data_IF_331095360065
#
_entry.id   IF_331095360065
#
_cell.length_a   1.000
_cell.length_b   1.000
_cell.length_c   1.000
_cell.angle_alpha   90.00
_cell.angle_beta   90.00
_cell.angle_gamma   90.00
#
_symmetry.space_group_name_H-M   'P 1'
#
loop_
_entity.id
_entity.type
_entity.pdbx_description
1 polymer ?
#
# COMPACT_ATOMS: atom_id res chain seq x y z
N UNK A 1 -67.68 15.44 -6.10
CA UNK A 1 -66.18 15.44 -5.24
C UNK A 1 -65.52 14.24 -5.09
N UNK A 2 -64.44 14.49 -6.03
CA UNK A 2 -63.35 13.53 -6.27
C UNK A 2 -62.32 13.47 -5.23
N UNK A 3 -61.50 12.52 -4.61
CA UNK A 3 -60.67 13.08 -3.77
C UNK A 3 -59.21 13.17 -4.62
N UNK A 4 -58.76 13.76 -4.29
CA UNK A 4 -57.16 13.67 -4.34
C UNK A 4 -56.17 12.95 -3.81
N UNK A 5 -55.76 11.99 -4.47
CA UNK A 5 -54.45 11.10 -4.24
C UNK A 5 -53.20 12.05 -4.04
N UNK A 6 -52.52 12.50 -2.79
CA UNK A 6 -51.37 13.16 -2.61
C UNK A 6 -50.43 11.71 -2.98
N UNK A 7 -49.41 11.78 -3.68
CA UNK A 7 -48.03 10.92 -3.91
C UNK A 7 -46.99 11.32 -2.85
N UNK A 8 -46.84 10.77 -1.68
CA UNK A 8 -45.80 11.28 -1.01
C UNK A 8 -44.39 10.87 -1.72
N UNK A 9 -43.13 11.43 -1.93
CA UNK A 9 -42.02 11.44 -2.90
C UNK A 9 -41.65 11.44 -1.61
N UNK A 10 -41.16 9.94 -1.07
CA UNK A 10 -39.63 9.63 -0.25
C UNK A 10 -38.58 9.59 -0.73
N UNK A 11 -37.61 10.65 -1.03
CA UNK A 11 -36.51 10.76 -1.24
C UNK A 11 -35.59 10.13 -0.31
N UNK A 12 -34.87 8.85 -0.49
CA UNK A 12 -34.21 8.25 0.29
C UNK A 12 -32.64 8.88 0.19
N UNK A 13 -32.41 9.53 0.84
CA UNK A 13 -30.97 9.94 0.62
C UNK A 13 -30.00 8.78 1.15
N UNK A 14 -29.61 8.17 -0.48
CA UNK A 14 -28.15 7.34 -0.37
C UNK A 14 -27.58 7.95 0.29
N UNK A 15 -27.07 7.99 1.99
CA UNK A 15 -25.69 8.68 2.29
C UNK A 15 -24.63 7.70 1.85
N UNK A 16 -23.93 8.12 0.65
CA UNK A 16 -22.54 7.72 0.28
C UNK A 16 -21.67 7.46 1.17
N UNK A 17 -21.69 6.43 2.08
CA UNK A 17 -20.34 6.24 3.52
C UNK A 17 -18.98 6.44 2.46
N UNK A 18 -18.35 7.35 2.47
CA UNK A 18 -17.07 7.39 2.17
C UNK A 18 -15.72 6.57 3.39
N UNK A 19 -14.87 5.68 2.83
CA UNK A 19 -13.65 5.39 3.87
C UNK A 19 -13.98 6.05 4.83
N UNK A 20 -13.62 5.95 6.46
CA UNK A 20 -13.57 6.55 7.36
C UNK A 20 -11.60 6.59 7.85
N UNK A 21 -11.30 7.77 7.23
CA UNK A 21 -10.01 8.29 8.00
C UNK A 21 -9.86 8.04 9.20
N UNK A 22 -9.30 6.93 10.61
CA UNK A 22 -9.50 7.04 11.50
C UNK A 22 -9.32 7.22 12.72
N UNK A 23 -7.42 6.97 12.39
CA UNK A 23 -6.86 6.96 12.98
C UNK A 23 -5.17 7.29 12.71
N UNK A 24 -4.09 8.41 13.46
CA UNK A 24 -2.82 8.34 12.46
C UNK A 24 -1.96 7.67 14.13
N UNK A 25 -1.50 6.74 13.79
CA UNK A 25 -0.53 5.24 14.91
C UNK A 25 0.92 5.63 14.33
N UNK A 26 1.68 6.20 15.65
CA UNK A 26 3.13 5.44 15.07
C UNK A 26 3.68 4.38 15.29
N UNK A 27 4.82 4.34 14.80
CA UNK A 27 4.92 2.56 14.26
C UNK A 27 5.89 2.30 15.53
N UNK A 28 6.21 2.84 16.74
CA UNK A 28 7.19 2.84 17.75
C UNK A 28 6.19 3.77 18.55
N UNK A 29 5.79 3.48 20.06
CA UNK A 29 5.40 3.96 21.21
C UNK A 29 6.47 5.24 21.19
N UNK A 30 7.74 4.81 21.37
CA UNK A 30 8.56 5.79 22.06
C UNK A 30 9.51 6.43 21.41
N UNK A 31 9.39 6.67 19.97
CA UNK A 31 10.09 6.96 18.74
C UNK A 31 10.73 5.71 17.82
N UNK A 32 11.08 6.13 16.72
CA UNK A 32 11.74 5.47 15.81
C UNK A 32 13.27 4.90 16.82
N UNK A 33 13.51 3.80 16.43
CA UNK A 33 14.99 2.96 16.98
C UNK A 33 16.00 3.59 17.20
N UNK A 34 17.11 4.86 17.77
CA UNK A 34 18.20 5.45 17.41
C UNK A 34 17.45 6.87 17.68
N UNK A 35 16.31 7.09 17.08
CA UNK A 35 15.75 8.68 17.18
C UNK A 35 14.61 9.52 18.23
N UNK A 36 14.11 8.41 19.26
CA UNK A 36 13.28 8.81 20.39
C UNK A 36 13.48 9.53 20.72
N UNK A 37 14.58 10.72 20.32
CA UNK A 37 14.83 12.13 21.22
C UNK A 37 13.99 13.25 19.75
N UNK A 38 14.04 12.61 18.59
CA UNK A 38 12.94 13.30 17.71
C UNK A 38 11.74 12.91 17.30
N UNK A 39 11.03 12.28 18.41
CA UNK A 39 9.39 11.20 18.09
C UNK A 39 8.50 13.19 18.40
N UNK A 40 9.15 13.80 18.84
CA UNK A 40 8.07 15.01 19.22
C UNK A 40 8.04 16.17 17.83
N UNK A 41 9.21 15.82 16.85
CA UNK A 41 9.58 16.79 15.79
C UNK A 41 8.07 16.30 15.12
N UNK A 42 7.37 17.31 14.96
CA UNK A 42 5.59 17.30 13.72
C UNK A 42 6.75 17.39 12.33
N UNK A 43 5.94 16.22 11.78
CA UNK A 43 6.41 15.97 10.32
C UNK A 43 5.63 17.72 9.43
N UNK A 44 6.20 17.95 8.19
CA UNK A 44 5.70 18.96 7.51
C UNK A 44 5.09 18.69 6.45
N UNK A 45 3.55 18.62 6.70
CA UNK A 45 2.86 18.56 5.45
C UNK A 45 2.26 19.90 4.81
N UNK A 46 2.21 19.99 3.41
CA UNK A 46 1.72 20.39 2.57
C UNK A 46 0.89 20.18 1.14
N UNK A 47 0.43 21.12 0.58
CA UNK A 47 -1.04 20.38 -0.42
C UNK A 47 -0.68 18.97 -0.39
N UNK A 48 -0.06 18.50 -1.03
CA UNK A 48 0.04 17.23 -1.57
C UNK A 48 0.93 15.99 -0.99
N UNK A 49 2.41 16.49 -0.44
CA UNK A 49 2.92 16.07 -0.14
C UNK A 49 3.63 15.74 1.65
N UNK A 50 4.40 15.27 2.20
CA UNK A 50 4.51 15.44 3.50
C UNK A 50 6.11 14.86 3.65
N UNK A 51 6.93 15.46 4.90
CA UNK A 51 8.44 15.52 4.77
C UNK A 51 8.55 15.90 5.73
N UNK A 52 9.73 15.59 6.68
CA UNK A 52 10.46 15.95 7.97
C UNK A 52 9.69 15.03 9.04
N UNK A 53 10.10 13.68 8.67
CA UNK A 53 9.33 12.20 9.21
C UNK A 53 10.31 11.66 10.04
N UNK A 54 10.38 12.03 11.16
CA UNK A 54 11.00 11.55 12.85
C UNK A 54 10.61 10.58 13.38
N UNK A 55 9.07 10.66 13.14
CA UNK A 55 8.57 9.43 14.31
C UNK A 55 7.68 9.07 12.88
N UNK A 56 7.80 7.75 12.38
CA UNK A 56 7.13 7.36 11.18
C UNK A 56 5.87 6.44 11.86
N UNK A 57 4.68 6.20 10.76
CA UNK A 57 3.43 6.13 11.38
C UNK A 57 2.48 5.72 10.35
N UNK A 58 1.40 5.03 10.31
CA UNK A 58 0.50 4.65 9.38
C UNK A 58 -0.96 5.28 9.58
N UNK A 59 -1.21 5.59 8.81
CA UNK A 59 -2.74 6.55 8.76
C UNK A 59 -3.73 5.62 8.21
N UNK A 60 -4.84 4.93 8.96
CA UNK A 60 -5.73 4.07 8.86
C UNK A 60 -6.95 4.15 8.37
N UNK A 61 -7.13 3.87 7.23
CA UNK A 61 -8.56 3.52 6.21
C UNK A 61 -8.84 2.61 6.38
N UNK A 62 -10.69 2.29 7.14
CA UNK A 62 -10.76 1.09 7.34
C UNK A 62 -12.25 1.07 6.04
N UNK A 63 -12.29 0.26 5.71
CA UNK A 63 -13.78 0.16 4.67
C UNK A 63 -15.03 -0.12 5.56
N UNK A 64 -16.28 0.14 4.90
CA UNK A 64 -17.44 0.38 6.06
C UNK A 64 -18.06 -1.20 5.93
N UNK A 65 -18.14 -1.34 7.26
CA UNK A 65 -18.01 -2.95 7.69
C UNK A 65 -19.08 -4.37 7.46
N UNK A 66 -19.76 -3.20 6.14
CA UNK A 66 -20.16 -4.32 5.37
C UNK A 66 -20.02 -4.49 4.23
N UNK A 67 -18.60 -4.00 3.43
CA UNK A 67 -17.91 -3.89 2.68
C UNK A 67 -16.58 -5.17 3.26
N UNK A 68 -16.75 -5.15 4.06
CA UNK A 68 -14.89 -5.07 4.84
C UNK A 68 -14.76 -7.09 4.16
N UNK A 69 -13.74 -7.18 3.78
CA UNK A 69 -13.17 -8.34 3.18
C UNK A 69 -12.48 -9.08 4.08
N UNK A 70 -11.79 -8.31 4.92
CA UNK A 70 -10.79 -8.98 5.73
C UNK A 70 -9.00 -8.95 5.46
N UNK A 71 -9.34 -8.72 4.16
CA UNK A 71 -7.84 -8.30 3.34
C UNK A 71 -7.50 -6.46 3.77
N UNK A 72 -6.10 -6.59 3.78
CA UNK A 72 -5.48 -5.71 4.33
C UNK A 72 -3.99 -4.88 3.46
N UNK A 73 -3.76 -3.73 2.93
CA UNK A 73 -2.77 -3.50 2.34
C UNK A 73 -1.94 -2.41 2.93
N UNK A 74 -0.78 -2.12 3.03
CA UNK A 74 0.54 -1.37 3.72
C UNK A 74 0.66 -0.40 2.43
N UNK A 75 0.59 1.05 2.15
CA UNK A 75 0.48 1.90 1.13
C UNK A 75 1.65 2.59 1.12
N UNK A 76 2.58 2.33 0.59
CA UNK A 76 3.87 2.84 0.51
C UNK A 76 4.00 4.38 -0.05
N UNK A 77 3.89 5.65 -0.07
CA UNK A 77 3.58 6.73 -1.46
C UNK A 77 5.14 6.79 -1.73
N UNK A 78 5.00 7.33 -3.09
CA UNK A 78 6.51 7.61 -3.76
C UNK A 78 7.01 9.07 -3.33
N UNK A 79 7.63 10.02 -3.79
CA UNK A 79 8.56 11.34 -3.78
C UNK A 79 9.83 11.10 -3.70
N UNK A 80 10.68 10.28 -4.25
CA UNK A 80 11.77 9.96 -4.33
C UNK A 80 13.36 9.62 -3.49
N UNK A 81 12.44 9.26 -2.07
CA UNK A 81 12.49 9.32 -0.68
C UNK A 81 12.86 11.13 0.01
N UNK A 82 12.81 11.95 -0.90
CA UNK A 82 12.98 13.50 -0.51
C UNK A 82 11.44 13.89 -0.47
N UNK A 83 10.61 13.47 -0.07
CA UNK A 83 9.02 13.68 0.28
C UNK A 83 8.51 12.77 0.04
N UNK A 84 6.86 12.57 0.54
CA UNK A 84 5.96 11.56 0.58
C UNK A 84 5.08 12.37 -0.86
N UNK A 85 4.45 12.00 -1.29
CA UNK A 85 3.42 11.96 -2.45
C UNK A 85 2.20 11.48 -1.54
N UNK A 86 1.88 12.14 -0.56
CA UNK A 86 0.81 11.61 0.29
C UNK A 86 -0.32 11.68 -0.05
N UNK A 87 -0.89 12.50 -1.03
CA UNK A 87 -2.21 12.82 -1.53
C UNK A 87 -2.47 11.70 -2.54
N UNK A 88 -1.33 11.63 -3.44
CA UNK A 88 -1.89 11.13 -4.86
C UNK A 88 -1.31 9.82 -4.34
N UNK A 89 -0.57 9.48 -3.86
CA UNK A 89 0.15 7.88 -3.89
C UNK A 89 -0.25 7.26 -2.57
N UNK A 90 -0.66 8.25 -1.47
CA UNK A 90 -1.06 7.33 -0.26
C UNK A 90 -2.44 7.46 0.13
N UNK A 91 -3.39 8.88 0.62
CA UNK A 91 -4.73 9.18 0.79
C UNK A 91 -5.38 8.12 -0.31
N UNK A 92 -5.41 8.84 -1.92
CA UNK A 92 -6.05 8.43 -2.79
C UNK A 92 -6.53 6.70 -3.17
N UNK A 93 -5.15 5.86 -3.24
CA UNK A 93 -5.16 4.99 -3.15
C UNK A 93 -5.40 3.84 -2.32
N UNK A 94 -5.58 4.55 -0.89
CA UNK A 94 -6.30 3.74 0.41
C UNK A 94 -7.53 4.04 0.42
N UNK A 95 -7.87 5.35 0.07
CA UNK A 95 -9.54 5.52 -0.29
C UNK A 95 -10.55 4.48 -1.32
N UNK A 96 -9.19 4.46 -2.36
CA UNK A 96 -10.02 3.69 -3.33
C UNK A 96 -10.42 1.81 -3.04
N UNK A 97 -9.12 1.34 -2.14
CA UNK A 97 -9.16 0.16 -1.46
C UNK A 97 -10.10 -0.06 -0.33
N UNK A 98 -10.02 1.06 0.29
CA UNK A 98 -11.63 1.07 1.27
C UNK A 98 -12.68 0.83 0.45
N UNK A 99 -12.80 1.73 -0.46
CA UNK A 99 -13.98 1.13 -1.14
C UNK A 99 -14.42 0.22 -1.76
N UNK A 100 -13.31 -0.56 -1.88
CA UNK A 100 -13.44 -2.22 -2.50
C UNK A 100 -13.16 -2.94 -1.29
N UNK A 101 -13.85 -2.48 -0.22
CA UNK A 101 -13.59 -3.66 1.11
C UNK A 101 -12.56 -3.61 1.49
N UNK A 102 -11.47 -3.44 1.37
CA UNK A 102 -9.49 -3.84 1.52
C UNK A 102 -9.36 -2.82 2.62
N UNK A 103 -8.89 -3.26 3.96
CA UNK A 103 -8.10 -2.05 4.49
C UNK A 103 -6.94 -1.62 4.18
N UNK A 104 -6.92 -0.47 4.97
CA UNK A 104 -5.52 0.24 3.63
C UNK A 104 -4.71 1.23 4.51
N UNK A 105 -3.37 0.88 5.20
CA UNK A 105 -2.30 2.21 5.93
C UNK A 105 -1.53 2.31 5.41
N UNK A 106 -1.55 4.00 4.89
CA UNK A 106 -0.94 4.80 4.58
C UNK A 106 0.41 5.01 5.34
N UNK A 107 1.76 4.29 4.93
CA UNK A 107 2.93 4.59 5.30
C UNK A 107 3.52 6.06 5.23
N UNK A 108 3.78 6.72 6.80
CA UNK A 108 4.73 7.93 6.67
C UNK A 108 6.33 6.99 7.26
N UNK A 109 6.66 7.12 6.00
CA UNK A 109 8.26 6.38 6.43
C UNK A 109 9.54 7.34 6.39
N UNK A 110 10.41 7.30 6.67
CA UNK A 110 11.87 7.84 7.08
C UNK A 110 12.25 8.35 6.11
N UNK A 111 12.56 9.33 5.13
CA UNK A 111 13.27 9.85 3.83
C UNK A 111 14.43 10.37 4.26
N UNK A 112 15.02 9.40 3.37
CA UNK A 112 17.05 9.20 3.22
C UNK A 112 17.32 9.81 2.44
N UNK A 113 16.70 10.68 1.66
CA UNK A 113 17.39 12.05 0.24
C UNK A 113 16.60 13.24 0.59
N UNK A 114 15.85 13.56 1.98
CA UNK A 114 15.90 14.65 2.03
C UNK A 114 16.57 15.31 2.80
N UNK A 115 16.73 17.02 2.20
CA UNK A 115 18.18 17.57 2.43
C UNK A 115 18.39 17.57 4.00
N UNK A 116 19.82 17.44 4.73
CA UNK A 116 19.81 17.42 5.97
C UNK A 116 19.35 15.99 6.72
N UNK A 117 18.67 15.02 6.09
CA UNK A 117 18.28 13.86 6.73
C UNK A 117 19.10 13.24 7.45
N UNK A 118 19.02 12.61 8.75
CA UNK A 118 20.17 12.03 8.69
C UNK A 118 19.58 10.54 8.46
N UNK A 119 18.81 10.22 7.69
CA UNK A 119 18.49 8.45 7.09
C UNK A 119 18.98 8.58 6.48
N UNK A 120 19.06 6.52 5.99
CA UNK A 120 19.61 5.95 4.57
C UNK A 120 17.97 5.17 4.39
N UNK A 121 17.72 5.23 3.05
CA UNK A 121 16.82 3.93 2.79
C UNK A 121 17.07 2.97 3.32
N UNK A 122 18.25 2.51 2.78
CA UNK A 122 18.16 0.61 3.27
C UNK A 122 17.86 0.62 4.68
N UNK A 123 18.54 1.05 5.57
CA UNK A 123 18.17 1.14 6.96
C UNK A 123 16.93 1.26 7.57
N UNK A 124 16.73 2.75 6.97
CA UNK A 124 15.48 3.37 7.91
C UNK A 124 14.04 2.90 7.32
N UNK A 125 14.20 3.93 5.94
CA UNK A 125 13.12 3.14 5.71
C UNK A 125 12.80 2.03 5.29
N UNK A 126 13.38 0.83 5.23
CA UNK A 126 13.06 -0.51 4.81
C UNK A 126 12.68 -0.60 6.67
N UNK A 127 13.27 -0.40 7.54
CA UNK A 127 13.00 -0.55 8.95
C UNK A 127 11.26 -0.07 9.18
N UNK A 128 11.18 1.03 8.55
CA UNK A 128 9.55 1.35 8.49
C UNK A 128 8.56 0.91 8.12
N UNK A 129 8.81 0.22 7.04
CA UNK A 129 7.78 -0.87 5.90
C UNK A 129 7.68 -2.14 7.09
N UNK A 130 9.42 -2.35 6.57
CA UNK A 130 8.93 -3.98 8.07
C UNK A 130 8.13 -3.66 9.19
N UNK A 131 8.34 -2.56 9.92
CA UNK A 131 7.78 -2.80 11.19
C UNK A 131 6.16 -2.09 11.10
N UNK A 132 5.94 -1.16 10.10
CA UNK A 132 4.50 -1.19 9.91
C UNK A 132 3.84 -2.80 9.47
N UNK A 133 4.29 -3.64 8.40
CA UNK A 133 3.72 -4.84 8.40
C UNK A 133 3.27 -5.59 9.39
N UNK A 134 4.67 -5.46 10.62
CA UNK A 134 4.31 -6.57 11.69
C UNK A 134 3.63 -5.99 12.84
N UNK A 135 3.23 -3.98 12.07
CA UNK A 135 1.91 -3.73 13.51
C UNK A 135 0.78 -3.66 13.12
N UNK A 136 0.47 -3.89 11.56
CA UNK A 136 -1.04 -3.94 11.14
C UNK A 136 -1.36 -5.81 11.42
N UNK A 137 -0.49 -6.57 11.73
CA UNK A 137 -0.65 -7.73 11.33
C UNK A 137 -0.72 -8.23 12.89
N UNK A 138 0.25 -7.46 14.06
CA UNK A 138 -0.40 -7.75 15.43
C UNK A 138 -1.64 -7.02 15.90
N UNK A 139 -2.07 -6.01 15.07
CA UNK A 139 -3.66 -5.79 15.67
C UNK A 139 -4.98 -6.24 14.58
N UNK A 140 -4.70 -7.25 13.84
CA UNK A 140 -4.90 -8.00 12.60
C UNK A 140 -6.81 -8.41 13.18
N UNK A 141 -6.67 -8.81 14.65
CA UNK A 141 -8.07 -8.94 14.98
C UNK A 141 -8.70 -7.86 15.52
N UNK A 142 -8.24 -6.72 15.61
CA UNK A 142 -8.49 -5.38 16.60
C UNK A 142 -9.42 -4.65 15.21
N UNK A 143 -9.05 -4.94 13.70
CA UNK A 143 -9.95 -4.40 12.20
C UNK A 143 -10.63 -5.63 11.60
N UNK A 144 -10.55 -6.69 12.07
CA UNK A 144 -11.24 -8.03 11.68
C UNK A 144 -10.35 -8.22 9.92
N UNK A 145 -9.24 -7.88 10.50
CA UNK A 145 -8.26 -8.81 9.96
C UNK A 145 -7.88 -9.90 9.76
N UNK A 146 -7.35 -10.97 8.50
CA UNK A 146 -7.19 -12.35 8.20
C UNK A 146 -5.67 -11.82 8.13
N UNK A 147 -4.86 -12.45 8.98
CA UNK A 147 -3.50 -12.52 8.59
C UNK A 147 -2.29 -13.35 7.63
N UNK A 148 -3.35 -13.72 6.94
CA UNK A 148 -3.16 -14.47 5.87
C UNK A 148 -3.07 -13.23 4.41
N UNK A 149 -3.94 -12.33 4.65
CA UNK A 149 -4.11 -11.74 3.19
C UNK A 149 -4.09 -9.91 3.69
N UNK A 150 -2.67 -9.74 3.90
CA UNK A 150 -1.88 -8.64 3.75
C UNK A 150 -0.60 -8.37 3.19
N UNK A 151 -1.29 -7.21 2.27
CA UNK A 151 -0.31 -6.88 1.50
C UNK A 151 0.59 -5.84 1.62
N UNK A 152 1.60 -5.44 0.44
CA UNK A 152 1.82 -3.69 0.31
C UNK A 152 1.79 -3.58 -0.93
N UNK A 153 1.81 -2.26 -0.78
CA UNK A 153 1.65 -1.38 -2.16
C UNK A 153 2.01 -0.03 -2.17
N UNK A 154 3.56 -0.21 -3.39
CA UNK A 154 3.80 0.84 -3.27
C UNK A 154 4.10 1.87 -4.82
N UNK A 155 4.36 3.07 -4.93
CA UNK A 155 4.53 3.47 -6.07
C UNK A 155 5.79 4.53 -6.13
N UNK A 156 6.60 4.21 -6.87
CA UNK A 156 7.57 4.95 -7.55
C UNK A 156 8.67 4.42 -6.42
N UNK A 157 9.57 5.73 -5.63
CA UNK A 157 10.13 5.46 -4.41
C UNK A 157 9.67 4.41 -3.46
N UNK A 158 8.08 4.31 -2.86
CA UNK A 158 7.36 3.66 -2.26
C UNK A 158 7.88 2.27 -2.87
N UNK A 159 7.58 1.80 -3.62
CA UNK A 159 8.08 0.32 -4.82
C UNK A 159 9.39 0.17 -4.24
N UNK A 160 10.33 1.02 -4.36
CA UNK A 160 11.58 0.42 -3.28
C UNK A 160 11.35 -0.01 -2.22
N UNK A 161 10.41 0.52 -1.38
CA UNK A 161 10.56 0.13 0.18
C UNK A 161 9.67 -1.47 0.10
N UNK A 162 8.74 -1.33 -0.55
CA UNK A 162 7.63 -2.53 -0.90
C UNK A 162 9.19 -3.83 -1.66
N UNK A 163 9.83 -3.11 -2.53
CA UNK A 163 10.80 -4.23 -2.66
C UNK A 163 12.02 -4.85 -1.70
N UNK A 164 12.18 -3.83 -0.65
CA UNK A 164 13.01 -4.11 0.05
C UNK A 164 12.75 -4.67 1.56
N UNK A 165 11.00 -5.07 1.67
CA UNK A 165 10.42 -5.82 2.83
C UNK A 165 9.96 -7.29 2.23
N UNK A 166 9.40 -7.13 0.81
CA UNK A 166 8.79 -8.41 0.09
C UNK A 166 10.00 -9.06 0.23
N UNK A 167 10.90 -8.88 -0.48
CA UNK A 167 12.40 -9.51 -1.03
C UNK A 167 13.54 -9.80 0.44
N UNK A 168 13.58 -9.64 1.22
CA UNK A 168 13.71 -9.78 2.74
C UNK A 168 13.42 -11.37 3.20
N UNK A 169 13.98 -11.76 3.88
CA UNK A 169 13.93 -13.17 4.94
C UNK A 169 12.75 -12.76 5.69
N UNK A 170 12.33 -11.95 6.03
CA UNK A 170 10.87 -11.43 6.41
C UNK A 170 10.38 -11.86 7.95
N UNK A 171 11.32 -12.43 8.66
CA UNK A 171 10.65 -13.04 9.82
C UNK A 171 11.04 -12.52 10.64
N UNK A 172 10.27 -12.83 11.90
CA UNK A 172 10.74 -11.95 13.18
C UNK A 172 11.58 -12.42 13.95
N UNK A 173 11.42 -11.34 15.10
CA UNK A 173 13.01 -11.73 15.73
C UNK A 173 12.47 -12.48 17.19
N UNK A 174 12.18 -13.89 17.14
CA UNK A 174 11.44 -14.67 18.69
C UNK A 174 11.99 -14.53 19.55
N UNK A 175 13.09 -13.30 19.96
CA UNK A 175 13.98 -12.66 21.09
C UNK A 175 13.64 -11.59 21.47
N UNK A 176 13.03 -10.79 20.43
CA UNK A 176 12.51 -9.60 20.79
C UNK A 176 12.13 -9.21 22.07
N UNK A 177 11.81 -8.24 22.41
CA UNK A 177 11.30 -7.62 24.20
C UNK A 177 9.90 -7.09 23.46
N UNK A 178 10.33 -6.66 22.22
CA UNK A 178 8.77 -6.09 22.13
C UNK A 178 7.73 -6.81 21.19
N UNK A 179 6.87 -7.47 21.37
CA UNK A 179 6.06 -8.90 20.65
C UNK A 179 5.53 -8.25 19.03
N UNK A 180 5.43 -7.16 19.10
CA UNK A 180 5.53 -6.99 17.61
C UNK A 180 6.19 -6.96 16.57
N UNK A 181 7.59 -7.44 16.95
CA UNK A 181 8.66 -7.58 15.81
C UNK A 181 9.20 -9.16 15.87
N UNK A 182 8.35 -9.71 16.72
CA UNK A 182 8.49 -11.32 17.00
C UNK A 182 7.45 -11.78 15.43
N UNK A 183 6.99 -10.90 15.11
CA UNK A 183 6.03 -11.31 13.95
C UNK A 183 7.13 -11.02 12.53
N UNK A 184 6.31 -11.65 11.60
CA UNK A 184 6.72 -11.65 10.17
C UNK A 184 6.41 -10.44 9.48
N UNK A 185 7.10 -9.58 8.84
CA UNK A 185 7.24 -8.40 7.78
C UNK A 185 6.62 -9.01 6.68
N UNK A 186 6.48 -10.27 6.15
CA UNK A 186 6.69 -10.90 5.10
C UNK A 186 5.17 -10.22 4.22
N UNK A 187 5.33 -9.42 3.33
CA UNK A 187 3.41 -9.66 2.70
C UNK A 187 2.53 -10.97 2.10
N UNK A 188 1.92 -11.44 2.09
CA UNK A 188 1.18 -12.04 1.65
C UNK A 188 0.74 -11.91 -0.22
N UNK A 189 1.18 -11.07 -0.23
CA UNK A 189 0.82 -10.24 -1.88
C UNK A 189 1.67 -8.64 -2.27
N UNK A 190 2.23 -8.74 -3.49
CA UNK A 190 2.38 -6.85 -3.22
C UNK A 190 1.95 -6.77 -4.90
N UNK A 191 1.91 -4.96 -4.68
CA UNK A 191 1.51 -4.17 -5.80
C UNK A 191 2.35 -2.95 -5.58
N UNK A 192 3.17 -3.22 -6.86
CA UNK A 192 4.39 -2.55 -7.29
C UNK A 192 3.91 -1.18 -8.85
N UNK A 193 3.44 0.11 -8.38
CA UNK A 193 3.25 1.52 -9.29
C UNK A 193 4.38 1.68 -9.53
N UNK A 194 4.70 1.24 -11.05
CA UNK A 194 6.44 2.66 -11.20
C UNK A 194 7.21 2.39 -10.25
N UNK A 195 7.82 1.28 -9.79
CA UNK A 195 8.88 1.06 -8.50
C UNK A 195 10.11 2.02 -9.30
N UNK A 196 10.52 2.56 -8.31
CA UNK A 196 12.09 3.27 -8.83
C UNK A 196 12.86 1.93 -8.36
N UNK A 197 13.95 2.37 -9.36
CA UNK A 197 15.13 1.07 -10.03
C UNK A 197 15.77 0.51 -8.78
N UNK A 198 15.70 1.08 -7.31
CA UNK A 198 16.80 0.36 -7.05
C UNK A 198 15.71 -0.87 -5.72
N UNK A 199 16.94 -1.68 -5.16
CA UNK A 199 16.47 -3.15 -4.64
C UNK A 199 15.62 -3.74 -5.11
N UNK A 200 15.35 -3.50 -6.46
CA UNK A 200 14.96 -4.71 -7.75
C UNK A 200 15.01 -5.98 -7.95
N UNK A 201 14.95 -7.09 -7.23
CA UNK A 201 15.87 -8.07 -7.28
C UNK A 201 16.57 -8.99 -8.79
N UNK A 202 17.06 -9.32 -9.05
CA UNK A 202 17.22 -9.85 -10.41
C UNK A 202 17.14 -11.33 -10.20
N UNK A 203 16.37 -12.12 -9.00
CA UNK A 203 15.74 -13.53 -8.99
C UNK A 203 14.88 -12.87 -7.94
N UNK A 204 14.06 -13.86 -8.12
CA UNK A 204 13.02 -14.19 -6.75
C UNK A 204 13.13 -15.44 -6.04
N UNK A 205 12.93 -15.73 -4.63
CA UNK A 205 12.74 -16.97 -4.00
C UNK A 205 11.17 -17.08 -3.98
N UNK A 206 11.06 -19.02 -4.09
CA UNK A 206 10.24 -19.91 -3.77
C UNK A 206 8.82 -19.38 -3.20
N UNK A 207 9.30 -18.26 -2.38
CA UNK A 207 8.50 -17.79 -0.89
C UNK A 207 8.24 -16.45 -1.90
N UNK A 208 8.60 -16.05 -2.42
CA UNK A 208 8.11 -14.80 -2.98
C UNK A 208 6.71 -14.62 -3.33
N UNK A 209 5.97 -13.15 -2.85
CA UNK A 209 4.68 -12.87 -2.44
C UNK A 209 4.03 -12.93 -4.14
N UNK A 210 2.92 -13.64 -4.44
CA UNK A 210 2.38 -13.30 -6.03
C UNK A 210 2.27 -11.56 -6.22
N UNK A 211 1.82 -10.84 -7.37
CA UNK A 211 2.28 -9.73 -7.83
C UNK A 211 1.53 -8.90 -8.57
N UNK A 212 1.04 -7.86 -8.32
CA UNK A 212 0.37 -6.86 -9.37
C UNK A 212 1.03 -5.70 -9.85
N UNK A 213 1.80 -5.52 -11.00
CA UNK A 213 3.18 -4.71 -11.62
C UNK A 213 2.33 -4.33 -12.68
N UNK A 214 2.82 -3.00 -12.77
CA UNK A 214 2.31 -1.69 -13.57
C UNK A 214 3.18 -0.81 -13.77
N UNK A 215 3.04 -0.38 -15.04
CA UNK A 215 4.08 0.78 -15.61
C UNK A 215 3.56 1.23 -17.10
N UNK A 216 3.61 2.78 -16.97
CA UNK A 216 3.86 3.10 -18.68
C UNK A 216 5.08 2.80 -19.46
N UNK A 217 5.55 2.41 -20.68
CA UNK A 217 6.88 2.17 -21.39
C UNK A 217 7.88 3.26 -21.89
N UNK A 218 6.85 4.41 -21.69
CA UNK A 218 7.65 5.43 -21.58
C UNK A 218 8.17 6.37 -20.32
N UNK A 219 7.81 5.88 -19.47
CA UNK A 219 8.39 5.95 -18.32
C UNK A 219 9.98 6.00 -18.63
N UNK A 220 11.07 6.23 -18.47
CA UNK A 220 12.35 6.31 -18.91
C UNK A 220 13.00 6.40 -17.32
N UNK A 221 12.77 6.89 -16.19
CA UNK A 221 12.84 5.84 -14.92
C UNK A 221 12.51 4.90 -14.50
N UNK A 222 11.33 4.10 -14.85
CA UNK A 222 10.46 3.44 -14.34
C UNK A 222 9.60 1.82 -14.53
N UNK A 223 9.93 2.02 -16.04
CA UNK A 223 9.51 0.89 -16.81
C UNK A 223 10.11 -0.12 -16.37
N UNK A 224 11.77 -0.13 -16.68
CA UNK A 224 12.11 -1.14 -16.59
C UNK A 224 12.47 -2.30 -15.80
N UNK A 225 12.34 -1.61 -14.14
CA UNK A 225 12.20 -2.44 -12.89
C UNK A 225 11.09 -3.17 -13.26
N UNK A 226 9.79 -2.55 -13.78
CA UNK A 226 8.80 -4.01 -13.72
C UNK A 226 9.17 -4.98 -14.63
N UNK A 227 9.67 -4.85 -15.85
CA UNK A 227 10.04 -5.42 -17.17
C UNK A 227 11.03 -6.95 -16.25
N UNK A 228 12.13 -6.20 -15.74
CA UNK A 228 13.33 -7.44 -14.68
C UNK A 228 12.21 -7.91 -13.65
N UNK A 229 11.40 -7.48 -13.08
CA UNK A 229 10.53 -7.86 -12.45
C UNK A 229 9.29 -9.24 -12.50
N UNK A 230 8.92 -8.58 -13.60
CA UNK A 230 7.90 -9.65 -13.94
C UNK A 230 8.88 -11.06 -14.91
N UNK A 231 9.85 -10.80 -15.38
CA UNK A 231 10.86 -11.94 -15.73
C UNK A 231 11.38 -12.92 -14.76
N UNK A 232 11.92 -12.55 -13.53
CA UNK A 232 12.37 -12.81 -12.82
C UNK A 232 11.24 -13.71 -12.03
N UNK A 233 9.75 -13.37 -12.15
CA UNK A 233 8.89 -14.16 -11.21
C UNK A 233 8.59 -15.21 -12.70
N UNK A 234 8.52 -14.65 -13.61
CA UNK A 234 8.66 -15.96 -14.62
C UNK A 234 9.25 -17.24 -14.50
N UNK A 235 10.48 -16.99 -14.30
CA UNK A 235 11.70 -18.04 -14.43
C UNK A 235 12.14 -18.82 -12.70
N UNK A 236 11.25 -17.94 -11.67
CA UNK A 236 10.37 -18.53 -11.01
C UNK A 236 9.37 -19.50 -10.72
N UNK A 237 8.48 -19.24 -11.43
CA UNK A 237 7.42 -19.77 -11.50
C UNK A 237 6.20 -19.10 -10.64
N UNK A 238 6.55 -18.21 -9.97
CA UNK A 238 5.58 -17.86 -9.46
C UNK A 238 4.62 -16.81 -10.12
N UNK A 239 3.65 -16.80 -9.51
CA UNK A 239 2.31 -15.84 -9.87
C UNK A 239 2.87 -14.24 -10.12
N UNK A 240 2.18 -14.13 -11.39
CA UNK A 240 2.43 -12.43 -11.36
C UNK A 240 1.47 -11.58 -12.71
N UNK A 241 0.99 -10.79 -12.55
CA UNK A 241 0.06 -9.57 -13.22
C UNK A 241 0.96 -8.40 -13.31
N UNK A 242 0.80 -8.36 -14.85
CA UNK A 242 1.85 -7.04 -15.04
C UNK A 242 0.85 -6.70 -16.60
N UNK A 243 1.21 -4.97 -16.23
CA UNK A 243 0.22 -4.00 -17.26
C UNK A 243 1.25 -3.25 -17.81
N UNK A 244 1.99 -3.17 -18.89
CA UNK A 244 2.59 -1.71 -19.48
C UNK A 244 1.68 -1.14 -20.78
N UNK A 245 1.42 -0.03 -20.11
CA UNK A 245 0.84 0.48 -21.12
C UNK A 245 2.09 1.50 -21.46
N UNK A 246 1.21 1.40 -23.17
CA UNK A 246 2.37 2.11 -23.94
C UNK A 246 2.98 3.85 -23.78
N UNK A 247 1.72 4.52 -23.27
CA UNK A 247 2.11 5.93 -22.32
C UNK A 247 1.37 6.07 -21.39
N UNK A 248 2.17 7.14 -20.43
CA UNK A 248 1.92 7.24 -18.95
C UNK A 248 2.73 8.10 -18.79
N UNK A 249 4.17 8.37 -18.57
CA UNK A 249 5.13 8.59 -18.48
C UNK A 249 5.03 8.32 -17.48
N UNK A 250 5.95 8.87 -16.05
CA UNK A 250 5.58 8.58 -14.69
C UNK A 250 4.75 9.49 -14.04
N UNK A 251 4.40 8.78 -12.97
CA UNK A 251 3.94 9.13 -11.75
C UNK A 251 1.65 9.89 -12.45
N UNK A 252 1.22 8.85 -13.33
CA UNK A 252 0.25 8.94 -13.41
C UNK A 252 -1.10 8.25 -12.01
N UNK A 253 -0.04 7.90 -10.93
CA UNK A 253 -1.00 8.10 -10.28
C UNK A 253 -2.09 7.24 -9.46
N UNK A 254 -3.58 7.57 -9.47
CA UNK A 254 -4.67 6.63 -9.51
C UNK A 254 -5.55 6.96 -11.21
N UNK A 255 -4.67 7.54 -11.76
CA UNK A 255 -5.09 7.32 -13.36
C UNK A 255 -6.04 8.41 -13.76
N UNK A 256 -7.15 9.04 -12.63
CA UNK A 256 -7.92 10.28 -12.16
C UNK A 256 -7.52 11.32 -12.86
N UNK A 257 -6.18 11.71 -13.38
CA UNK A 257 -5.73 12.86 -14.01
C UNK A 257 -5.31 12.76 -15.26
N UNK A 258 -5.24 11.79 -15.44
CA UNK A 258 -4.80 11.50 -17.50
C UNK A 258 -5.87 11.61 -18.12
N UNK A 259 -5.87 11.39 -19.14
CA UNK A 259 -6.32 11.70 -20.61
C UNK A 259 -6.95 10.71 -21.03
N UNK A 260 -6.09 9.48 -21.12
CA UNK A 260 -5.61 7.88 -21.52
C UNK A 260 -6.36 7.03 -20.90
N UNK A 261 -7.40 6.55 -21.55
CA UNK A 261 -8.01 5.55 -21.29
C UNK A 261 -7.85 4.66 -20.21
N UNK A 262 -6.89 3.65 -20.84
CA UNK A 262 -6.05 2.56 -20.49
C UNK A 262 -5.20 3.39 -18.69
N UNK A 263 -4.52 4.05 -19.37
CA UNK A 263 -4.55 4.66 -17.85
C UNK A 263 -5.45 4.80 -16.99
N UNK A 264 -6.70 5.70 -16.89
CA UNK A 264 -7.87 5.72 -16.22
C UNK A 264 -8.26 4.29 -15.59
N UNK A 265 -8.22 3.29 -16.17
CA UNK A 265 -8.96 2.18 -16.19
C UNK A 265 -7.71 1.20 -14.95
N UNK A 266 -6.61 1.08 -14.62
CA UNK A 266 -5.83 0.62 -14.20
C UNK A 266 -6.24 0.43 -12.45
N UNK A 267 -7.08 1.34 -11.84
CA UNK A 267 -7.31 0.73 -10.72
C UNK A 267 -8.31 -0.49 -10.78
N UNK A 268 -9.31 -0.90 -11.62
CA UNK A 268 -10.07 -1.82 -11.98
C UNK A 268 -9.18 -3.27 -12.39
N UNK A 269 -8.60 -2.90 -13.16
CA UNK A 269 -7.47 -3.67 -13.52
C UNK A 269 -7.15 -4.60 -12.05
N UNK A 270 -6.31 -3.75 -10.95
CA UNK A 270 -6.35 -4.22 -9.82
C UNK A 270 -7.17 -4.58 -9.05
N UNK A 271 -8.12 -4.33 -8.77
CA UNK A 271 -9.56 -5.02 -8.57
C UNK A 271 -9.94 -6.34 -8.81
N UNK A 272 -9.46 -6.83 -10.26
CA UNK A 272 -10.05 -7.82 -10.94
C UNK A 272 -8.96 -8.94 -10.30
N UNK A 273 -8.07 -8.67 -10.54
CA UNK A 273 -6.51 -9.17 -10.40
C UNK A 273 -6.66 -9.80 -8.35
N UNK A 274 -7.19 -9.10 -7.60
CA UNK A 274 -7.01 -8.71 -6.33
C UNK A 274 -8.55 -10.18 -6.26
N UNK A 275 -9.70 -9.41 -6.52
CA UNK A 275 -10.79 -11.14 -7.08
C UNK A 275 -10.46 -12.33 -7.20
N UNK A 276 -9.91 -12.34 -8.67
CA UNK A 276 -9.08 -13.57 -9.32
C UNK A 276 -7.97 -14.36 -8.21
N UNK A 277 -7.42 -13.65 -7.63
CA UNK A 277 -6.24 -13.65 -6.77
C UNK A 277 -6.55 -14.39 -5.14
N UNK A 278 -8.32 -14.37 -5.04
CA UNK A 278 -9.04 -14.69 -4.02
C UNK A 278 -8.40 -14.18 -2.68
N UNK A 279 -8.02 -12.80 -3.38
CA UNK A 279 -7.42 -11.55 -1.83
C UNK A 279 -8.45 -11.27 -1.52
N UNK A 280 -9.89 -10.74 -2.07
CA UNK A 280 -11.24 -9.92 -1.79
C UNK A 280 -12.15 -11.27 -1.01
N UNK A 281 -12.04 -12.51 -1.36
CA UNK A 281 -12.74 -13.51 -0.77
C UNK A 281 -11.87 -14.50 -0.90
N UNK A 282 -12.09 -14.98 0.42
CA UNK A 282 -11.58 -16.60 0.72
C UNK A 282 -11.82 -17.29 -0.13
N UNK A 283 -11.10 -18.29 -0.54
CA UNK A 283 -11.75 -19.36 -0.83
C UNK A 283 -12.65 -20.03 -0.76
N UNK A 284 -13.69 -19.94 -0.75
CA UNK A 284 -15.14 -21.61 -0.47
C UNK A 284 -14.38 -22.63 -0.66
N UNK A 285 -13.75 -23.66 0.41
CA UNK A 285 -13.51 -24.35 0.07
C UNK A 285 -14.62 -25.31 -0.70
N UNK A 286 -14.03 -26.07 -1.68
CA UNK A 286 -14.48 -26.97 -2.46
C UNK A 286 -15.63 -27.95 -1.56
N UNK A 287 -17.12 -28.47 -1.77
CA UNK A 287 -17.43 -29.03 -1.22
C UNK A 287 -16.78 -30.44 -1.15
N UNK A 288 -16.01 -30.73 0.31
CA UNK A 288 -15.79 -32.31 0.48
C UNK A 288 -16.35 -33.76 0.10
#
# INVERSE_FOLDING_TARGET
MRPALAISCICLLVSALSAQVSQEIPLWSNGAPGFESKRSEAPIARDYWVRNIHNPSITVYLPAKEKATGAAVVVCPGGGHRELVFKAEGDEPARYLADIGVAAFVLKYRLGREEGSPYSIEKHARQDGERAMRLVRSRAKEWGLDPARIGMMGFSAGGEVVSMVAFSRGEGDAQSTDPIDRLSCHPNFIIMIYPGPLFIPERVGPDAPPAFLLAANDDKCCSSPILKLLQAYRDAGIPAEAHIYAQGNHAFNMGNRSQLLSIRGWPQRLTDWLNDSHILRPAVNPPR
#
